data_IF_273064372476
#
_entry.id   IF_273064372476
#
_cell.length_a   1.000
_cell.length_b   1.000
_cell.length_c   1.000
_cell.angle_alpha   90.00
_cell.angle_beta   90.00
_cell.angle_gamma   90.00
#
_symmetry.space_group_name_H-M   'P 1'
#
loop_
_entity.id
_entity.type
_entity.pdbx_description
1 polymer ?
#
# COMPACT_ATOMS: atom_id res chain seq x y z
N UNK A 1 3.48 -10.04 -2.71
CA UNK A 1 2.31 -9.32 -2.46
C UNK A 1 2.03 -7.83 -2.07
N UNK A 2 2.28 -7.14 -1.45
CA UNK A 2 3.09 -5.65 -1.06
C UNK A 2 4.35 -4.93 -1.02
N UNK A 3 5.37 -5.88 -1.77
CA UNK A 3 6.72 -5.59 -1.99
C UNK A 3 6.59 -5.17 -3.18
N UNK A 4 5.73 -5.64 -4.22
CA UNK A 4 5.77 -5.24 -5.48
C UNK A 4 5.15 -4.06 -5.88
N UNK A 5 4.40 -3.46 -4.91
CA UNK A 5 3.42 -1.81 -5.25
C UNK A 5 4.65 -1.23 -5.56
N UNK A 6 4.68 -0.41 -6.51
CA UNK A 6 5.56 0.73 -6.88
C UNK A 6 5.07 1.97 -6.12
N UNK A 7 6.46 2.70 -5.88
CA UNK A 7 6.12 4.34 -5.90
C UNK A 7 5.84 4.89 -6.53
N UNK A 8 4.70 6.05 -5.78
CA UNK A 8 3.77 6.77 -6.71
C UNK A 8 4.78 7.81 -7.63
N UNK A 9 5.98 8.19 -6.89
CA UNK A 9 6.93 9.16 -7.39
C UNK A 9 8.20 8.68 -8.21
N UNK A 10 8.39 7.43 -7.37
CA UNK A 10 9.71 6.82 -8.08
C UNK A 10 9.47 5.54 -8.98
N UNK A 11 10.53 5.05 -9.91
CA UNK A 11 10.59 3.74 -10.46
C UNK A 11 11.20 2.84 -9.45
N UNK A 12 10.67 2.59 -8.86
CA UNK A 12 11.10 1.36 -7.39
C UNK A 12 10.09 1.29 -6.91
N UNK A 13 10.21 -0.08 -6.18
CA UNK A 13 9.29 -1.01 -5.22
C UNK A 13 9.05 -0.09 -4.20
N UNK A 14 8.21 -0.22 -3.31
CA UNK A 14 8.31 -0.14 -2.12
C UNK A 14 9.01 -1.02 -0.79
N UNK A 15 9.51 -2.28 -1.52
CA UNK A 15 10.79 -2.86 -0.83
C UNK A 15 12.15 -2.15 -1.48
N UNK A 16 12.38 -2.16 -2.34
CA UNK A 16 13.52 -1.46 -2.84
C UNK A 16 13.78 -0.03 -2.05
N UNK A 17 12.63 0.98 -1.62
CA UNK A 17 12.57 2.01 -0.74
C UNK A 17 13.16 1.99 0.26
N UNK A 18 12.70 0.49 0.95
CA UNK A 18 12.57 -0.10 2.23
C UNK A 18 11.27 0.85 2.80
N UNK A 19 10.31 1.03 2.30
CA UNK A 19 9.09 1.39 2.59
C UNK A 19 8.34 0.54 3.38
N UNK A 20 8.32 -0.55 3.46
CA UNK A 20 7.83 -1.96 3.21
C UNK A 20 9.02 -3.23 3.73
N UNK A 21 8.64 -3.71 5.03
CA UNK A 21 9.84 -5.26 5.34
C UNK A 21 8.89 -6.23 5.81
N UNK A 22 9.31 -7.51 5.96
CA UNK A 22 8.80 -8.86 6.52
C UNK A 22 8.22 -8.65 7.67
N UNK A 23 9.19 -8.24 8.47
CA UNK A 23 9.22 -7.84 9.57
C UNK A 23 8.34 -6.64 10.42
N UNK A 24 8.03 -6.00 9.31
CA UNK A 24 6.80 -5.49 9.60
C UNK A 24 5.27 -5.17 9.47
N UNK A 25 4.79 -6.56 8.79
CA UNK A 25 3.62 -7.35 8.56
C UNK A 25 3.46 -8.21 10.16
N UNK A 26 2.42 -7.70 10.43
CA UNK A 26 1.49 -8.71 11.16
C UNK A 26 0.66 -9.74 10.52
N UNK A 27 0.37 -10.83 11.08
CA UNK A 27 -0.80 -11.65 10.62
C UNK A 27 -1.38 -12.64 11.28
N UNK A 28 -2.86 -12.12 12.24
CA UNK A 28 -3.62 -12.72 13.04
C UNK A 28 -4.82 -13.54 11.94
N UNK A 29 -4.54 -15.01 11.56
CA UNK A 29 -5.42 -15.72 11.06
C UNK A 29 -6.62 -15.76 12.03
N UNK A 30 -6.53 -15.89 13.62
CA UNK A 30 -7.94 -16.25 14.12
C UNK A 30 -8.49 -15.56 14.09
N UNK A 31 -8.30 -14.00 14.60
CA UNK A 31 -8.81 -13.22 14.71
C UNK A 31 -9.35 -12.18 13.04
N UNK A 32 -8.29 -12.73 12.18
CA UNK A 32 -8.75 -12.46 10.59
C UNK A 32 -8.47 -10.96 10.54
N UNK A 33 -6.74 -10.56 11.50
CA UNK A 33 -6.77 -9.36 11.28
C UNK A 33 -5.23 -9.05 10.65
N UNK A 34 -4.97 -8.67 9.75
CA UNK A 34 -3.34 -7.94 9.08
C UNK A 34 -3.59 -6.48 9.25
N UNK A 35 -2.19 -6.47 9.84
CA UNK A 35 -1.57 -5.03 10.24
C UNK A 35 -0.33 -4.78 9.89
N UNK A 36 -0.24 -4.12 9.24
CA UNK A 36 1.48 -3.11 8.49
C UNK A 36 1.96 -1.65 9.06
N UNK A 37 2.48 -2.06 9.51
CA UNK A 37 4.02 -0.75 8.99
C UNK A 37 4.75 -0.62 7.83
N UNK A 38 4.50 0.77 7.69
CA UNK A 38 5.06 1.28 6.78
C UNK A 38 6.26 2.50 7.42
N UNK A 39 7.53 2.57 6.68
CA UNK A 39 8.37 3.32 6.89
C UNK A 39 8.32 4.37 5.74
N UNK A 40 7.85 5.52 5.55
CA UNK A 40 7.91 6.82 4.59
C UNK A 40 9.17 6.82 4.42
N UNK A 41 10.02 7.39 3.27
CA UNK A 41 11.67 7.52 2.70
C UNK A 41 12.34 8.54 3.59
N UNK A 42 11.18 10.17 3.75
CA UNK A 42 11.68 11.23 4.65
C UNK A 42 10.51 11.19 5.49
N UNK A 43 10.43 12.22 6.67
CA UNK A 43 9.65 12.60 7.60
C UNK A 43 8.49 13.64 7.32
N UNK A 44 8.85 13.95 6.19
CA UNK A 44 7.51 14.91 5.49
C UNK A 44 6.93 14.94 4.17
N UNK A 45 6.97 13.00 3.86
CA UNK A 45 6.80 12.47 2.68
C UNK A 45 5.30 12.85 2.72
N UNK A 46 5.17 14.00 0.99
CA UNK A 46 3.46 14.21 1.07
C UNK A 46 2.88 13.05 0.47
N UNK A 47 3.33 11.70 0.17
CA UNK A 47 2.75 10.58 -0.67
C UNK A 47 2.93 9.52 0.69
N UNK A 48 3.28 9.87 1.89
CA UNK A 48 2.17 8.89 2.83
C UNK A 48 1.44 8.40 2.99
N UNK A 49 0.13 9.30 3.05
CA UNK A 49 -0.99 8.63 2.52
C UNK A 49 -1.70 7.51 1.25
N UNK A 50 -0.83 8.47 0.46
CA UNK A 50 -1.04 7.57 -1.07
C UNK A 50 -0.61 6.26 -1.21
N UNK A 51 0.81 6.36 -0.46
CA UNK A 51 1.50 5.00 -0.21
C UNK A 51 0.65 3.93 0.77
N UNK A 52 0.05 4.72 1.71
CA UNK A 52 -0.33 3.75 2.50
C UNK A 52 -2.20 3.00 2.09
N UNK A 53 -2.46 4.00 1.03
CA UNK A 53 -3.91 3.34 0.45
C UNK A 53 -3.34 2.61 -0.73
N UNK A 54 -2.15 2.42 -1.67
CA UNK A 54 -1.77 1.44 -2.21
C UNK A 54 -1.51 0.37 -1.75
N UNK A 55 -1.06 0.05 -0.43
CA UNK A 55 -0.96 -0.89 0.30
C UNK A 55 -1.95 -1.63 0.81
N UNK A 56 -3.25 -0.65 1.46
CA UNK A 56 -4.59 -1.24 1.67
C UNK A 56 -5.00 -1.65 0.90
N UNK A 57 -5.20 -0.85 -0.96
CA UNK A 57 -6.16 -1.45 -1.59
C UNK A 57 -5.28 -2.94 -2.08
N UNK A 58 -4.14 -3.36 -2.36
CA UNK A 58 -3.49 -4.24 -2.34
C UNK A 58 -3.82 -5.22 -1.85
N UNK A 59 -3.85 -5.51 -0.34
CA UNK A 59 -4.00 -6.40 0.35
C UNK A 59 -5.46 -6.49 0.26
N UNK A 60 -6.62 -5.55 0.31
CA UNK A 60 -7.93 -6.07 0.11
C UNK A 60 -8.44 -6.73 -1.11
N UNK A 61 -7.61 -6.29 -2.36
CA UNK A 61 -8.02 -7.23 -3.66
C UNK A 61 -7.23 -8.61 -3.72
N UNK A 62 -6.39 -8.80 -2.98
CA UNK A 62 -5.64 -10.20 -2.54
C UNK A 62 -5.44 -10.95 -1.29
N UNK A 63 -6.45 -10.75 -0.56
CA UNK A 63 -6.65 -11.37 1.40
C UNK A 63 -8.38 -11.45 0.69
N UNK A 64 -8.85 -12.74 1.59
CA UNK A 64 -10.19 -13.23 1.36
C UNK A 64 -10.93 -11.78 2.33
N UNK A 65 -11.99 -11.02 2.27
CA UNK A 65 -12.75 -10.66 2.72
C UNK A 65 -12.89 -10.33 4.13
N UNK A 66 -12.59 -12.09 4.71
CA UNK A 66 -12.88 -11.79 6.41
C UNK A 66 -11.67 -11.01 6.89
N UNK A 67 -10.56 -10.57 6.26
CA UNK A 67 -9.32 -10.29 7.07
C UNK A 67 -9.78 -8.30 7.45
N UNK A 68 -9.73 -8.32 8.19
CA UNK A 68 -9.61 -6.33 8.44
C UNK A 68 -8.00 -6.33 8.46
N UNK A 69 -8.01 -4.90 7.30
CA UNK A 69 -6.53 -4.36 6.95
C UNK A 69 -6.11 -3.47 7.58
N UNK A 70 -5.27 -3.51 8.79
CA UNK A 70 -4.89 -2.03 8.81
C UNK A 70 -3.79 -1.52 8.64
N UNK A 71 -3.04 -0.54 8.20
CA UNK A 71 -2.07 -0.08 7.58
C UNK A 71 -1.63 0.99 8.33
N UNK A 72 -0.55 1.51 8.79
CA UNK A 72 -0.25 2.40 9.45
C UNK A 72 1.33 2.55 9.51
N UNK A 73 1.41 4.29 9.78
CA UNK A 73 2.93 4.63 9.62
C UNK A 73 3.62 3.50 10.80
N UNK A 74 4.96 3.87 10.75
CA UNK A 74 5.70 2.99 11.75
C UNK A 74 6.27 4.31 12.54
N UNK A 75 5.27 3.93 14.07
CA UNK A 75 6.24 5.03 14.97
C UNK A 75 7.39 5.77 15.10
N UNK A 76 7.14 7.23 15.02
CA UNK A 76 8.78 7.96 15.09
C UNK A 76 9.05 8.06 13.59
N UNK A 77 8.63 8.02 12.26
CA UNK A 77 8.66 8.00 11.30
C UNK A 77 8.01 9.30 10.21
N UNK A 78 7.21 9.60 11.02
CA UNK A 78 6.51 10.60 10.02
C UNK A 78 6.48 11.93 10.76
N UNK A 79 6.54 13.12 10.45
CA UNK A 79 6.39 14.45 11.26
C UNK A 79 3.94 14.24 11.71
N UNK A 80 3.73 13.55 10.52
CA UNK A 80 1.92 13.77 10.62
C UNK A 80 1.28 12.25 10.52
N UNK A 81 2.54 11.62 11.22
CA UNK A 81 1.96 10.01 11.38
C UNK A 81 0.31 9.87 12.54
N UNK A 82 0.16 10.81 12.90
CA UNK A 82 -1.13 10.70 13.63
C UNK A 82 -2.21 10.91 12.42
N UNK A 83 -2.39 12.07 12.12
CA UNK A 83 -2.97 12.16 11.07
C UNK A 83 -3.25 11.02 9.88
N UNK A 84 -2.05 10.56 9.04
CA UNK A 84 -2.22 9.62 8.05
C UNK A 84 -2.69 8.76 8.58
N UNK A 85 -2.11 8.05 9.82
CA UNK A 85 -3.13 7.23 10.76
C UNK A 85 -4.52 7.07 10.84
N UNK A 86 -4.80 8.15 11.37
CA UNK A 86 -6.22 8.55 11.46
C UNK A 86 -6.99 8.35 10.17
N UNK A 87 -6.61 8.99 9.05
CA UNK A 87 -6.98 8.69 7.57
C UNK A 87 -7.17 7.64 6.96
N UNK A 88 -5.98 6.91 6.88
CA UNK A 88 -5.77 5.52 7.10
C UNK A 88 -6.71 4.05 7.74
N UNK A 89 -7.06 4.60 8.61
CA UNK A 89 -7.74 4.07 9.71
C UNK A 89 -9.43 4.21 9.37
N UNK A 90 -9.95 5.46 8.06
CA UNK A 90 -10.82 5.52 8.21
C UNK A 90 -12.00 5.24 7.48
N UNK A 91 -12.51 3.97 7.67
CA UNK A 91 -13.30 3.10 6.41
C UNK A 91 -14.01 3.99 5.13
N UNK A 92 -14.91 5.25 5.92
CA UNK A 92 -15.83 5.87 4.55
C UNK A 92 -14.59 6.84 4.64
N UNK A 93 -13.98 7.25 4.62
CA UNK A 93 -12.91 8.33 4.07
C UNK A 93 -12.02 7.44 2.47
N UNK A 94 -11.52 6.05 3.27
CA UNK A 94 -11.01 5.29 1.65
C UNK A 94 -11.72 4.77 1.49
N UNK A 95 -13.30 4.32 1.62
CA UNK A 95 -14.32 4.34 0.53
C UNK A 95 -14.79 5.29 -0.44
N UNK A 96 -14.61 6.31 -0.12
CA UNK A 96 -15.00 7.61 -0.96
C UNK A 96 -13.67 7.76 -2.08
N UNK A 97 -12.34 7.87 -1.50
CA UNK A 97 -10.95 8.01 -1.95
C UNK A 97 -11.02 6.52 -3.48
N UNK A 98 -11.33 5.44 -3.03
CA UNK A 98 -11.91 4.52 -3.76
C UNK A 98 -12.53 4.55 -4.92
N UNK A 99 -13.78 5.31 -4.61
CA UNK A 99 -14.61 6.12 -5.58
C UNK A 99 -14.09 7.07 -6.53
N UNK A 100 -12.71 8.01 -6.06
CA UNK A 100 -12.23 8.76 -6.75
C UNK A 100 -11.36 8.13 -8.05
N UNK A 101 -11.97 8.79 -9.51
CA UNK A 101 -11.36 8.23 -10.77
C UNK A 101 -9.81 8.60 -10.70
N UNK A 102 -9.63 9.83 -10.36
CA UNK A 102 -8.20 10.31 -10.44
C UNK A 102 -7.24 9.37 -9.50
N UNK A 103 -7.73 9.43 -7.92
CA UNK A 103 -7.03 8.43 -7.18
C UNK A 103 -6.78 7.18 -7.07
N UNK A 104 -7.82 6.03 -7.84
CA UNK A 104 -7.92 5.01 -8.73
C UNK A 104 -7.51 4.81 -9.50
N UNK A 105 -6.66 5.76 -10.41
CA UNK A 105 -5.78 5.45 -11.78
C UNK A 105 -4.25 5.42 -10.90
N UNK A 106 -3.81 6.16 -10.05
CA UNK A 106 -2.64 6.26 -9.28
C UNK A 106 -2.73 5.13 -8.65
N UNK A 107 -3.48 4.85 -7.94
CA UNK A 107 -3.67 3.42 -6.89
C UNK A 107 -3.23 1.90 -7.94
N UNK A 108 -3.85 1.85 -9.22
CA UNK A 108 -3.73 0.84 -9.67
C UNK A 108 -2.32 1.12 -10.84
N UNK A 109 -2.16 2.45 -10.99
CA UNK A 109 -0.59 2.11 -11.84
C UNK A 109 0.42 1.80 -10.36
N UNK A 110 0.05 2.02 -9.06
CA UNK A 110 1.12 1.43 -8.10
C UNK A 110 0.91 0.14 -7.64
N UNK A 111 -0.61 -0.60 -8.00
CA UNK A 111 -0.36 -1.71 -7.55
C UNK A 111 -0.59 -2.99 -8.62
N UNK A 112 -0.63 -2.24 -10.44
CA UNK A 112 -0.12 -2.80 -11.23
C UNK A 112 1.15 -3.78 -10.88
N UNK A 113 0.62 -4.81 -11.00
CA UNK A 113 2.09 -6.09 -11.23
C UNK A 113 3.00 -5.68 -12.12
N UNK A 114 3.99 -5.83 -12.90
CA UNK A 114 4.78 -5.97 -13.57
C UNK A 114 4.80 -7.18 -14.17
N UNK A 115 3.29 -8.01 -14.39
CA UNK A 115 3.07 -9.41 -14.91
C UNK A 115 2.71 -9.22 -16.03
N UNK A 116 2.76 -8.07 -17.39
CA UNK A 116 3.06 -8.34 -18.29
C UNK A 116 4.17 -8.22 -19.39
N UNK A 117 5.32 -8.75 -18.74
CA UNK A 117 6.42 -8.95 -19.84
C UNK A 117 6.97 -9.82 -19.78
N UNK A 118 6.09 -11.29 -19.94
CA UNK A 118 6.22 -12.30 -20.72
C UNK A 118 5.49 -12.44 -21.18
N UNK A 119 5.14 -12.08 -22.59
CA UNK A 119 4.41 -12.96 -23.95
C UNK A 119 5.39 -12.63 -24.94
N UNK A 120 5.97 -13.94 -25.28
CA UNK A 120 6.48 -14.63 -26.70
C UNK A 120 5.18 -14.01 -27.32
N UNK A 121 5.90 -13.40 -28.27
CA UNK A 121 5.89 -13.17 -29.59
C UNK A 121 6.62 -13.17 -30.96
N UNK A 122 7.85 -13.78 -30.86
CA UNK A 122 9.09 -13.09 -31.67
C UNK A 122 9.46 -15.20 -31.86
N UNK A 123 8.37 -15.85 -32.02
CA UNK A 123 8.14 -17.28 -33.29
C UNK A 123 7.34 -17.15 -34.10
N UNK A 124 7.18 -16.43 -34.93
CA UNK A 124 6.86 -16.68 -36.47
C UNK A 124 7.70 -16.22 -37.64
#
# INVERSE_FOLDING_TARGET
MIRHVNDPEHPLTLEQLKVVSRDAVTVDDANNTVVILFTPTIPHCSMATLIGLCIRVKLLRSLPSRFKVNVRIAPGTHSSEEAVNKQLGDKERVAAALENQHLMAVVNKCTSTAAAAGSLDSIR
#
